data_IF_010124825809
#
_entry.id   IF_010124825809
#
_cell.length_a   1.000
_cell.length_b   1.000
_cell.length_c   1.000
_cell.angle_alpha   90.00
_cell.angle_beta   90.00
_cell.angle_gamma   90.00
#
_symmetry.space_group_name_H-M   'P 1'
#
loop_
_entity.id
_entity.type
_entity.pdbx_description
1 polymer ?
#
# COMPACT_ATOMS: atom_id res chain seq x y z
N UNK A 1 25.25 -2.59 0.50
CA UNK A 1 24.80 -1.63 1.54
C UNK A 1 23.92 -2.45 2.81
N UNK A 2 24.42 -2.13 4.09
CA UNK A 2 23.04 -2.54 5.24
C UNK A 2 22.51 -1.33 5.45
N UNK A 3 21.71 -2.01 5.71
CA UNK A 3 20.74 -0.81 5.33
C UNK A 3 20.06 -1.10 6.94
N UNK A 4 20.26 -1.82 8.06
CA UNK A 4 19.99 -1.62 9.01
C UNK A 4 18.58 -2.34 9.32
N UNK A 5 18.30 -2.75 8.77
CA UNK A 5 16.32 -3.35 8.51
C UNK A 5 16.51 -4.93 9.39
N UNK A 6 17.57 -5.64 9.48
CA UNK A 6 17.61 -6.78 10.04
C UNK A 6 17.14 -7.26 11.51
N UNK A 7 16.14 -7.78 11.59
CA UNK A 7 15.05 -8.33 12.19
C UNK A 7 13.93 -7.42 12.61
N UNK A 8 14.36 -6.19 12.05
CA UNK A 8 12.72 -5.09 12.11
C UNK A 8 11.69 -5.51 11.79
N UNK A 9 10.49 -5.41 12.73
CA UNK A 9 9.22 -6.03 12.24
C UNK A 9 8.70 -4.86 10.88
N UNK A 10 8.36 -5.12 9.78
CA UNK A 10 7.51 -4.85 8.67
C UNK A 10 6.26 -4.87 8.70
N UNK A 11 5.51 -4.22 8.09
CA UNK A 11 3.64 -4.58 7.80
C UNK A 11 4.06 -3.93 6.25
N UNK A 12 3.52 -4.62 5.09
CA UNK A 12 3.06 -4.04 3.92
C UNK A 12 1.62 -4.75 3.64
N UNK A 13 1.11 -3.85 3.92
CA UNK A 13 -0.56 -3.62 3.37
C UNK A 13 -1.28 -4.10 2.50
N UNK A 14 -1.74 -5.15 1.84
CA UNK A 14 -2.33 -5.53 0.17
C UNK A 14 -0.64 -6.42 -0.50
N UNK A 15 -0.35 -6.97 0.17
CA UNK A 15 0.76 -7.65 -0.34
C UNK A 15 1.09 -9.40 -0.51
N UNK A 16 -0.05 -9.45 -1.06
CA UNK A 16 -0.25 -10.66 -2.16
C UNK A 16 0.27 -10.48 -3.46
N UNK A 17 0.06 -9.69 -4.07
CA UNK A 17 0.40 -9.40 -5.36
C UNK A 17 0.98 -8.08 -5.88
N UNK A 18 1.71 -7.54 -6.70
CA UNK A 18 1.77 -6.42 -7.51
C UNK A 18 3.21 -5.93 -6.73
N UNK A 19 3.09 -4.55 -5.95
CA UNK A 19 3.87 -3.51 -5.86
C UNK A 19 4.06 -4.23 -4.21
N UNK A 20 3.08 -4.02 -3.55
CA UNK A 20 2.81 -4.82 -2.51
C UNK A 20 3.77 -6.24 -1.78
N UNK A 21 3.55 -6.81 -2.83
CA UNK A 21 4.78 -8.44 -2.51
C UNK A 21 5.93 -8.27 -3.44
N UNK A 22 6.13 -6.94 -4.26
CA UNK A 22 7.80 -6.94 -4.63
C UNK A 22 8.66 -6.35 -3.56
N UNK A 23 7.53 -4.85 -2.78
CA UNK A 23 8.08 -4.45 -1.11
C UNK A 23 8.39 -5.48 -0.34
N UNK A 24 7.49 -6.22 -0.37
CA UNK A 24 7.34 -7.58 1.33
C UNK A 24 8.75 -8.47 0.56
N UNK A 25 8.86 -8.75 -0.30
CA UNK A 25 9.72 -9.58 -0.92
C UNK A 25 11.40 -9.16 -0.93
N UNK A 26 11.70 -7.82 -0.90
CA UNK A 26 12.63 -7.29 -0.79
C UNK A 26 12.52 -6.76 0.97
N UNK A 27 11.90 -6.45 1.50
CA UNK A 27 12.20 -6.10 3.15
C UNK A 27 12.22 -7.33 3.43
N UNK A 28 11.87 -8.24 3.55
CA UNK A 28 12.74 -9.68 3.65
C UNK A 28 13.96 -10.22 3.21
N UNK A 29 14.08 -10.03 2.20
CA UNK A 29 15.79 -10.15 1.92
C UNK A 29 16.65 -9.67 2.12
N UNK A 30 16.14 -8.05 2.41
CA UNK A 30 17.25 -7.17 3.18
C UNK A 30 17.13 -7.59 5.01
N UNK A 31 16.46 -8.79 5.66
CA UNK A 31 16.55 -9.43 6.81
C UNK A 31 15.40 -8.91 7.94
N UNK A 32 14.79 -8.12 7.39
CA UNK A 32 12.94 -7.74 7.86
C UNK A 32 12.44 -9.03 8.08
N UNK A 33 11.78 -8.96 9.50
CA UNK A 33 10.85 -9.74 9.17
C UNK A 33 9.61 -9.22 9.06
N UNK A 34 8.72 -9.77 7.95
CA UNK A 34 7.59 -9.30 7.46
C UNK A 34 6.31 -9.44 7.38
N UNK A 35 5.28 -9.03 7.81
CA UNK A 35 3.78 -9.26 7.82
C UNK A 35 3.14 -8.85 6.08
N UNK A 36 2.66 -10.10 6.02
CA UNK A 36 1.72 -10.50 4.26
C UNK A 36 0.72 -10.00 5.17
N UNK A 37 -0.60 -9.00 4.25
CA UNK A 37 -1.24 -9.13 4.75
C UNK A 37 -2.25 -9.12 2.85
N UNK A 38 -3.46 -9.51 3.02
CA UNK A 38 -4.63 -10.04 1.66
C UNK A 38 -5.61 -10.17 2.81
N UNK A 39 -6.76 -9.72 1.98
CA UNK A 39 -7.75 -10.33 2.23
C UNK A 39 -8.86 -12.30 2.35
N UNK A 40 -7.83 -12.73 1.22
CA UNK A 40 -7.56 -14.01 1.11
C UNK A 40 -6.89 -14.93 2.05
N UNK A 41 -7.25 -15.68 2.71
CA UNK A 41 -6.41 -16.27 3.59
C UNK A 41 -5.49 -17.18 3.09
N UNK A 42 -5.51 -18.19 1.59
CA UNK A 42 -5.00 -18.78 0.65
C UNK A 42 -4.31 -18.22 0.06
N UNK A 43 -4.67 -16.57 -0.12
CA UNK A 43 -3.41 -16.35 -1.04
C UNK A 43 -1.79 -15.63 0.14
N UNK A 44 -2.86 -15.04 0.92
CA UNK A 44 -1.74 -14.61 2.41
C UNK A 44 -0.90 -16.59 2.75
N UNK A 45 -1.25 -17.46 2.83
CA UNK A 45 -0.89 -19.10 2.54
C UNK A 45 0.51 -19.44 1.47
N UNK A 46 -0.24 -18.88 0.77
CA UNK A 46 0.53 -18.86 -0.63
C UNK A 46 2.32 -18.60 -0.71
N UNK A 47 1.39 -16.55 -0.01
CA UNK A 47 2.92 -15.63 -0.67
C UNK A 47 3.92 -16.29 0.88
N UNK A 48 3.53 -16.45 1.79
CA UNK A 48 3.93 -16.59 2.64
C UNK A 48 5.09 -18.03 2.42
N UNK A 49 4.23 -19.68 2.49
CA UNK A 49 4.82 -19.98 2.11
C UNK A 49 5.95 -20.04 0.90
N UNK A 50 5.60 -19.37 -0.43
CA UNK A 50 6.50 -19.13 -1.22
C UNK A 50 7.75 -18.28 -0.72
N UNK A 51 7.42 -16.86 0.24
CA UNK A 51 9.12 -16.52 0.80
C UNK A 51 9.74 -17.07 1.85
N UNK A 52 9.24 -18.02 2.48
CA UNK A 52 9.36 -19.00 3.62
C UNK A 52 10.57 -19.99 2.57
N UNK A 53 10.42 -20.68 1.97
CA UNK A 53 10.88 -21.55 1.15
C UNK A 53 12.10 -20.81 0.51
N UNK A 54 12.32 -19.52 0.22
CA UNK A 54 13.33 -18.93 0.51
C UNK A 54 14.30 -18.55 1.58
N UNK A 55 13.87 -18.57 2.38
CA UNK A 55 14.34 -18.50 3.98
C UNK A 55 14.02 -17.53 4.44
N UNK A 56 13.08 -16.69 3.85
CA UNK A 56 12.80 -15.14 4.92
C UNK A 56 11.69 -15.64 5.86
N UNK A 57 11.95 -14.51 6.66
CA UNK A 57 11.44 -14.73 7.96
C UNK A 57 10.31 -13.63 7.73
N UNK A 58 8.66 -14.70 7.43
CA UNK A 58 7.48 -13.97 6.92
C UNK A 58 6.10 -14.35 8.13
N UNK A 59 5.60 -13.60 8.36
CA UNK A 59 4.16 -14.07 9.21
C UNK A 59 3.23 -13.32 7.89
N UNK A 60 1.70 -14.10 8.08
CA UNK A 60 0.97 -14.09 7.77
C UNK A 60 -0.51 -12.79 8.41
N UNK A 61 -1.39 -12.36 7.59
CA UNK A 61 -2.16 -12.27 8.39
C UNK A 61 -3.58 -11.43 7.23
N UNK A 62 -4.40 -12.68 7.52
CA UNK A 62 -5.55 -12.43 6.03
C UNK A 62 -6.89 -11.37 7.25
N UNK A 63 -6.99 -10.49 6.17
CA UNK A 63 -8.03 -9.07 7.02
C UNK A 63 -7.98 -8.33 5.96
N UNK A 64 -9.24 -7.65 5.70
CA UNK A 64 -9.07 -6.00 5.01
C UNK A 64 -9.06 -4.94 5.60
N UNK A 65 -7.79 -4.49 6.25
CA UNK A 65 -7.55 -3.45 6.21
C UNK A 65 -8.45 -2.05 6.20
N UNK A 66 -9.32 -1.86 5.48
CA UNK A 66 -9.77 -0.93 5.10
C UNK A 66 -11.07 -0.88 6.43
N UNK A 67 -11.20 -2.13 7.00
CA UNK A 67 -11.72 -2.09 7.89
C UNK A 67 -11.74 -1.43 9.26
N UNK A 68 -11.75 -1.06 10.25
CA UNK A 68 -10.96 -0.48 11.25
C UNK A 68 -11.22 -1.27 12.79
N UNK A 69 -11.95 -2.18 12.62
CA UNK A 69 -12.17 -3.45 13.59
C UNK A 69 -10.95 -4.10 12.80
N UNK A 70 -10.81 -4.85 12.03
CA UNK A 70 -9.56 -5.81 11.41
C UNK A 70 -8.29 -5.02 11.78
N UNK A 71 -7.99 -3.63 11.39
CA UNK A 71 -6.94 -2.82 11.46
C UNK A 71 -6.77 -3.29 13.06
N UNK A 72 -7.53 -3.11 14.08
CA UNK A 72 -7.41 -2.71 15.04
C UNK A 72 -6.90 -4.31 15.82
N UNK A 73 -7.35 -5.21 15.32
CA UNK A 73 -6.85 -6.69 15.09
C UNK A 73 -5.83 -6.84 14.93
N UNK A 74 -5.05 -6.77 13.77
CA UNK A 74 -3.76 -6.52 13.50
C UNK A 74 -2.82 -5.96 14.58
N UNK A 75 -3.02 -4.33 14.94
CA UNK A 75 -2.14 -3.91 15.76
C UNK A 75 -2.18 -4.67 17.27
N UNK A 76 -3.20 -5.14 17.71
CA UNK A 76 -3.39 -5.65 18.48
C UNK A 76 -2.48 -7.64 18.86
N UNK A 77 -2.83 -8.14 17.58
CA UNK A 77 -2.08 -9.31 17.61
C UNK A 77 -0.01 -8.99 17.12
N UNK A 78 -0.12 -7.35 16.79
CA UNK A 78 1.79 -7.27 15.91
C UNK A 78 1.55 -5.90 16.49
N UNK A 79 2.03 -5.80 17.99
CA UNK A 79 1.91 -4.01 18.53
C UNK A 79 3.57 -3.68 18.08
N UNK A 80 4.26 -4.36 17.93
CA UNK A 80 5.66 -3.68 17.48
C UNK A 80 6.15 -3.89 16.06
N UNK A 81 5.21 -3.52 15.14
CA UNK A 81 5.68 -3.12 13.61
C UNK A 81 6.07 -1.34 13.79
N UNK A 82 7.25 -1.16 13.22
CA UNK A 82 8.74 -0.65 13.52
C UNK A 82 8.50 -0.03 11.63
N UNK A 83 8.17 -0.70 10.66
CA UNK A 83 8.15 -0.14 9.37
C UNK A 83 6.76 -0.34 8.67
N UNK A 84 6.12 0.56 8.65
CA UNK A 84 4.45 0.61 7.73
C UNK A 84 4.86 0.63 6.49
N UNK A 85 4.49 0.10 5.34
CA UNK A 85 4.41 -0.31 4.37
C UNK A 85 2.73 0.04 3.98
N UNK A 86 1.60 1.31 3.91
CA UNK A 86 0.49 1.46 3.38
C UNK A 86 0.59 1.48 1.71
N UNK A 87 0.16 0.10 1.67
CA UNK A 87 0.44 -0.12 -0.09
C UNK A 87 -1.45 -0.34 -0.33
N UNK A 88 -1.90 -0.38 0.58
CA UNK A 88 -3.41 -1.13 0.26
C UNK A 88 -4.02 0.24 -0.64
N UNK A 89 -5.33 0.13 -1.87
CA UNK A 89 -5.34 1.44 -2.43
C UNK A 89 -6.50 0.19 -3.85
N UNK A 90 -7.15 0.76 -4.21
CA UNK A 90 -8.25 0.68 -5.05
C UNK A 90 -7.93 1.17 -5.84
N UNK A 91 -7.98 1.44 -7.54
CA UNK A 91 -8.39 2.45 -8.66
C UNK A 91 -9.56 1.82 -9.72
N UNK A 92 -10.00 2.78 -10.21
CA UNK A 92 -11.03 2.28 -11.45
C UNK A 92 -11.37 3.63 -12.22
N UNK A 93 -10.82 3.46 -13.83
CA UNK A 93 -11.16 4.48 -14.56
C UNK A 93 -13.09 5.03 -14.59
N UNK A 94 -13.83 6.17 -14.40
CA UNK A 94 -14.84 6.25 -14.05
C UNK A 94 -15.28 7.82 -14.52
N UNK A 95 -16.14 8.35 -15.59
CA UNK A 95 -16.35 9.66 -15.86
C UNK A 95 -16.89 10.19 -14.60
N UNK A 96 -16.15 11.66 -14.22
CA UNK A 96 -16.59 12.45 -13.71
C UNK A 96 -18.46 12.21 -12.85
N UNK A 97 -19.12 12.50 -13.66
CA UNK A 97 -20.32 12.79 -13.79
C UNK A 97 -21.20 10.91 -13.31
N UNK A 98 -20.52 9.70 -13.95
CA UNK A 98 -20.64 8.99 -13.09
C UNK A 98 -20.18 8.59 -11.94
N UNK A 99 -19.63 9.41 -11.34
CA UNK A 99 -18.93 8.54 -9.95
C UNK A 99 -20.03 8.78 -8.45
N UNK A 100 -20.70 7.75 -8.01
CA UNK A 100 -21.54 8.27 -7.21
C UNK A 100 -21.26 8.50 -5.55
N UNK A 101 -21.66 9.10 -5.07
CA UNK A 101 -21.07 9.61 -3.41
C UNK A 101 -20.41 8.56 -2.32
N UNK A 102 -21.22 7.26 -2.93
CA UNK A 102 -20.29 5.83 -2.37
C UNK A 102 -19.09 5.30 -2.97
N UNK A 103 -18.84 5.68 -3.88
CA UNK A 103 -17.42 5.75 -4.78
C UNK A 103 -16.94 6.39 -4.32
N UNK A 104 -16.73 8.07 -4.55
CA UNK A 104 -16.25 8.66 -3.10
C UNK A 104 -15.81 8.28 -2.02
N UNK A 105 -16.52 8.02 -0.78
CA UNK A 105 -16.28 7.61 0.34
C UNK A 105 -15.56 5.93 0.52
N UNK A 106 -16.00 4.85 -0.69
CA UNK A 106 -14.94 3.97 -1.13
C UNK A 106 -13.80 4.44 -0.99
N UNK A 107 -13.30 5.27 -1.82
CA UNK A 107 -11.75 5.39 -2.22
C UNK A 107 -11.27 6.05 -1.32
N UNK A 108 -12.26 6.96 -0.57
CA UNK A 108 -11.61 7.29 0.50
C UNK A 108 -11.11 6.51 1.73
N UNK A 109 -12.21 5.44 2.20
CA UNK A 109 -11.59 4.49 3.22
C UNK A 109 -10.95 3.56 2.79
N UNK A 110 -10.78 3.37 1.93
CA UNK A 110 -9.76 2.14 1.56
C UNK A 110 -8.07 2.95 0.80
N UNK A 111 -8.35 4.01 0.11
CA UNK A 111 -6.94 4.50 -0.18
C UNK A 111 -6.16 5.53 0.90
N UNK A 112 -7.03 5.84 1.97
CA UNK A 112 -6.73 6.74 3.00
C UNK A 112 -6.82 6.33 4.05
N UNK A 113 -8.03 6.65 4.76
CA UNK A 113 -8.59 6.51 6.16
C UNK A 113 -7.79 4.68 6.63
N UNK A 114 -7.74 3.72 5.81
CA UNK A 114 -6.99 2.77 6.08
C UNK A 114 -5.25 3.03 6.57
N UNK A 115 -4.76 3.59 5.65
CA UNK A 115 -3.20 3.97 6.02
C UNK A 115 -3.22 5.11 7.27
N UNK A 116 -4.27 5.95 7.19
CA UNK A 116 -4.33 6.90 8.14
C UNK A 116 -4.51 5.73 10.02
N UNK A 117 -5.40 4.92 10.00
CA UNK A 117 -5.87 4.46 11.25
C UNK A 117 -4.31 3.38 11.73
N UNK A 118 -3.77 2.50 10.73
CA UNK A 118 -2.63 1.73 11.02
C UNK A 118 -1.27 2.90 11.24
N UNK A 119 -1.14 4.25 10.75
CA UNK A 119 -0.18 4.96 11.38
C UNK A 119 -0.55 5.58 12.54
N UNK A 120 -1.59 5.78 12.78
CA UNK A 120 -2.03 5.74 13.90
C UNK A 120 -2.01 5.15 14.97
N UNK A 121 -1.96 3.89 14.93
CA UNK A 121 -2.24 2.43 15.42
C UNK A 121 -0.11 2.48 15.91
N UNK A 122 0.10 2.26 14.98
CA UNK A 122 1.19 2.09 15.61
C UNK A 122 2.86 3.43 15.85
N UNK A 123 2.25 4.48 15.43
CA UNK A 123 3.12 5.53 15.79
C UNK A 123 3.48 6.14 17.53
N UNK A 124 2.26 5.60 18.21
CA UNK A 124 2.84 5.76 19.65
C UNK A 124 4.06 4.86 19.99
N UNK A 125 4.29 3.64 19.63
CA UNK A 125 5.31 2.80 19.88
C UNK A 125 6.54 3.20 19.26
N UNK A 126 6.32 3.47 17.75
CA UNK A 126 7.76 4.17 17.00
C UNK A 126 7.87 5.27 17.84
N UNK A 127 7.19 6.47 18.53
CA UNK A 127 7.23 7.34 19.40
C UNK A 127 8.18 6.79 20.41
N UNK A 128 7.81 6.00 21.30
CA UNK A 128 8.35 5.59 22.34
C UNK A 128 9.73 4.83 22.13
N UNK A 129 9.92 3.84 21.11
CA UNK A 129 10.92 3.51 20.63
C UNK A 129 11.91 4.96 19.84
N UNK A 130 11.73 5.87 19.94
CA UNK A 130 12.48 7.40 19.00
C UNK A 130 12.27 6.43 17.82
N UNK A 131 12.26 5.24 16.83
CA UNK A 131 12.47 4.83 15.55
C UNK A 131 11.22 4.19 15.05
N UNK A 132 11.37 4.52 13.67
CA UNK A 132 10.25 4.05 12.83
C UNK A 132 9.89 4.40 11.55
N UNK A 133 9.46 3.68 10.91
CA UNK A 133 9.26 4.02 9.28
C UNK A 133 8.01 4.24 9.32
N UNK A 134 7.25 5.04 8.14
CA UNK A 134 5.96 5.23 7.91
C UNK A 134 6.23 5.48 6.24
N UNK A 135 5.18 4.28 5.04
CA UNK A 135 5.45 4.98 4.29
C UNK A 135 4.04 4.80 3.57
N UNK A 136 3.85 5.80 2.61
CA UNK A 136 2.61 5.74 2.00
C UNK A 136 2.80 5.25 0.12
N UNK A 137 2.01 4.43 -0.10
CA UNK A 137 2.87 4.04 -1.74
C UNK A 137 1.61 4.81 -2.43
N UNK A 138 1.56 6.23 -2.26
CA UNK A 138 0.46 7.17 -3.46
C UNK A 138 1.06 7.06 -4.91
N UNK A 139 0.73 7.38 -5.52
CA UNK A 139 0.93 7.44 -7.08
C UNK A 139 1.60 9.18 -8.11
N UNK A 140 1.83 9.12 -9.22
CA UNK A 140 1.99 10.02 -9.68
C UNK A 140 0.63 10.81 -9.79
N UNK A 141 -0.56 10.28 -10.07
CA UNK A 141 -1.70 10.62 -10.45
C UNK A 141 -1.79 11.54 -8.79
N UNK A 142 -1.24 11.37 -8.10
CA UNK A 142 -1.61 12.22 -6.68
C UNK A 142 -1.12 14.33 -7.40
N UNK A 143 -0.53 13.80 -8.13
CA UNK A 143 -0.30 15.69 -8.90
C UNK A 143 -0.49 15.95 -10.04
N UNK A 144 -0.40 15.37 -11.31
CA UNK A 144 -1.20 14.93 -12.49
C UNK A 144 -2.20 13.62 -12.60
N UNK A 145 -3.53 14.36 -12.20
CA UNK A 145 -4.60 13.43 -11.83
C UNK A 145 -5.24 13.49 -13.38
N UNK A 146 -5.31 12.17 -13.69
CA UNK A 146 -6.20 11.54 -14.36
C UNK A 146 -7.51 11.90 -14.55
N UNK A 147 -8.15 12.82 -15.77
CA UNK A 147 -9.40 13.28 -16.14
C UNK A 147 -10.34 11.78 -15.69
N UNK A 148 -10.17 10.54 -16.16
CA UNK A 148 -10.90 9.32 -16.15
C UNK A 148 -11.07 8.77 -14.72
N UNK A 149 -10.18 9.00 -13.69
CA UNK A 149 -9.96 8.82 -12.50
C UNK A 149 -9.86 9.90 -11.47
N UNK A 150 -10.87 10.76 -11.24
CA UNK A 150 -10.36 11.98 -10.41
C UNK A 150 -10.17 11.43 -8.96
N UNK A 151 -11.26 10.59 -8.42
CA UNK A 151 -11.94 9.70 -7.03
C UNK A 151 -10.12 9.13 -6.91
N UNK A 152 -9.52 8.63 -7.93
CA UNK A 152 -8.75 7.90 -7.07
C UNK A 152 -7.62 9.31 -6.99
N UNK A 153 -7.08 9.79 -8.13
CA UNK A 153 -5.80 10.82 -7.97
C UNK A 153 -6.37 11.86 -6.72
N UNK A 154 -7.22 12.37 -6.34
CA UNK A 154 -8.30 12.67 -5.09
C UNK A 154 -7.40 12.12 -3.76
N UNK A 155 -7.60 10.80 -3.95
CA UNK A 155 -6.95 9.98 -2.42
C UNK A 155 -5.74 9.81 -2.80
N UNK A 156 -5.08 9.98 -3.88
CA UNK A 156 -3.29 9.76 -4.25
C UNK A 156 -2.69 11.22 -3.32
N UNK A 157 -3.45 12.18 -3.63
CA UNK A 157 -3.05 13.62 -3.41
C UNK A 157 -3.48 13.65 -1.67
N UNK A 158 -4.19 12.59 -1.10
CA UNK A 158 -4.49 12.60 0.22
C UNK A 158 -3.52 12.17 1.39
N UNK A 159 -3.08 11.06 0.33
CA UNK A 159 -1.95 10.39 1.11
C UNK A 159 -0.48 11.20 0.83
N UNK A 160 -0.35 11.48 0.01
CA UNK A 160 0.72 12.87 0.13
C UNK A 160 0.58 13.73 0.92
N UNK A 161 -0.32 14.50 1.53
CA UNK A 161 -0.62 15.26 2.36
C UNK A 161 -0.62 14.91 3.71
N UNK A 162 -1.34 13.65 4.10
CA UNK A 162 -0.77 13.18 4.94
C UNK A 162 0.09 12.74 5.32
N UNK A 163 1.11 12.33 4.63
CA UNK A 163 2.43 11.75 5.18
C UNK A 163 3.25 12.94 5.15
N UNK A 164 3.12 13.80 4.36
CA UNK A 164 3.73 15.19 4.72
C UNK A 164 3.28 16.16 6.28
N UNK A 165 2.09 15.84 6.44
CA UNK A 165 1.27 16.53 8.29
C UNK A 165 2.29 15.05 9.37
N UNK A 166 1.92 14.27 8.98
CA UNK A 166 2.96 13.53 10.02
C UNK A 166 4.49 13.99 10.16
N UNK A 167 4.82 13.98 9.10
CA UNK A 167 6.44 14.19 8.81
C UNK A 167 6.82 15.52 10.17
N UNK A 168 5.87 16.05 9.94
CA UNK A 168 6.46 17.55 10.47
C UNK A 168 6.17 17.01 12.22
N UNK A 169 5.32 16.63 12.33
CA UNK A 169 4.38 15.35 13.61
C UNK A 169 5.90 15.18 14.45
N UNK A 170 6.80 14.35 13.75
CA UNK A 170 7.41 13.33 14.15
C UNK A 170 8.69 14.12 13.51
N UNK A 171 9.06 15.76 13.29
CA UNK A 171 10.25 16.28 13.39
C UNK A 171 11.00 15.99 14.53
N UNK A 172 12.17 15.67 14.30
CA UNK A 172 13.35 16.02 15.29
C UNK A 172 13.33 14.35 16.38
N UNK A 173 13.16 13.75 15.44
CA UNK A 173 13.02 12.32 16.15
C UNK A 173 13.74 10.94 15.37
N UNK A 174 13.40 10.11 15.76
CA UNK A 174 14.20 9.12 14.39
C UNK A 174 13.41 8.49 13.70
N UNK A 175 12.18 9.13 13.54
CA UNK A 175 11.25 8.85 12.22
C UNK A 175 10.99 8.75 11.51
N UNK A 176 10.31 8.43 10.46
CA UNK A 176 11.09 9.46 9.12
C UNK A 176 8.82 8.87 8.54
N UNK A 177 8.59 9.73 7.95
CA UNK A 177 7.29 9.80 6.97
C UNK A 177 7.50 10.02 5.80
N UNK A 178 6.85 8.59 4.42
CA UNK A 178 7.34 9.39 3.10
C UNK A 178 6.49 8.71 2.16
N UNK A 179 6.15 9.84 1.38
CA UNK A 179 5.23 8.81 0.36
C UNK A 179 5.87 8.50 -0.86
N UNK A 180 5.94 7.12 -1.42
CA UNK A 180 6.91 6.84 -2.94
C UNK A 180 5.25 7.25 -4.14
N UNK A 181 5.76 7.62 -5.06
CA UNK A 181 4.85 7.82 -6.09
C UNK A 181 5.11 6.89 -7.43
N UNK A 182 4.60 5.98 -7.41
CA UNK A 182 5.10 5.33 -8.20
C UNK A 182 4.29 5.72 -9.81
N UNK A 183 5.28 5.66 -10.88
CA UNK A 183 4.32 5.86 -12.13
C UNK A 183 3.78 4.06 -12.44
N UNK A 184 3.21 4.17 -13.70
CA UNK A 184 2.45 2.94 -14.50
C UNK A 184 3.46 1.88 -14.52
N UNK A 185 3.50 0.66 -13.32
CA UNK A 185 4.22 -0.60 -13.02
C UNK A 185 3.36 -1.51 -13.40
N UNK A 186 4.17 -2.12 -14.48
CA UNK A 186 3.66 -3.66 -14.53
C UNK A 186 3.33 -5.08 -13.72
N UNK A 187 1.90 -5.14 -13.72
CA UNK A 187 1.65 -6.12 -12.58
C UNK A 187 0.33 -6.77 -13.18
N UNK A 188 -0.53 -7.88 -12.59
CA UNK A 188 -1.64 -8.41 -12.37
C UNK A 188 -2.34 -7.66 -12.78
N UNK A 189 -2.88 -6.81 -11.67
CA UNK A 189 -3.48 -6.02 -11.91
C UNK A 189 -3.69 -4.75 -13.10
N UNK A 190 -2.60 -4.18 -13.24
CA UNK A 190 -2.61 -2.94 -14.22
C UNK A 190 -2.55 -3.88 -15.94
N UNK A 191 -2.44 -5.49 -16.16
CA UNK A 191 -2.56 -6.18 -17.13
C UNK A 191 -3.75 -6.15 -17.50
N UNK A 192 -4.49 -6.38 -16.19
CA UNK A 192 -6.39 -6.62 -16.56
C UNK A 192 -6.81 -5.36 -17.09
N UNK A 193 -5.95 -4.22 -16.04
CA UNK A 193 -6.71 -2.09 -15.96
C UNK A 193 -6.55 -2.33 -17.61
N UNK A 194 -5.16 -2.33 -18.39
CA UNK A 194 -4.63 -1.89 -19.49
C UNK A 194 -5.50 -2.64 -20.76
N UNK A 195 -6.17 -4.13 -20.63
CA UNK A 195 -6.69 -4.79 -21.14
C UNK A 195 -7.92 -4.60 -21.17
N UNK A 196 -8.64 -4.03 -19.93
CA UNK A 196 -10.12 -3.45 -20.19
C UNK A 196 -10.36 -2.17 -21.19
N UNK A 197 -9.21 -1.17 -20.70
CA UNK A 197 -9.35 0.13 -21.76
C UNK A 197 -8.57 -0.24 -23.28
N UNK A 198 -7.93 -1.23 -23.63
CA UNK A 198 -7.67 -1.43 -24.91
C UNK A 198 -8.69 -2.20 -25.43
N UNK A 199 -9.51 -2.64 -25.49
CA UNK A 199 -10.96 -3.45 -25.47
C UNK A 199 -11.82 -2.14 -25.56
N UNK A 200 -12.09 -1.18 -24.75
CA UNK A 200 -12.98 -0.14 -24.57
C UNK A 200 -12.81 0.63 -25.78
N UNK A 201 -11.16 0.86 -26.47
CA UNK A 201 -11.10 1.52 -27.74
C UNK A 201 -11.01 0.79 -28.76
N UNK A 202 -11.05 -0.43 -28.99
CA UNK A 202 -10.87 -1.18 -29.89
C UNK A 202 -9.93 -1.38 -30.38
N UNK A 203 -9.03 -1.57 -29.36
CA UNK A 203 -7.16 -1.83 -29.77
C UNK A 203 -6.54 -3.36 -29.15
N UNK A 204 -5.27 -3.42 -29.79
CA UNK A 204 -4.76 -4.64 -29.27
C UNK A 204 -4.20 -4.21 -27.85
N UNK A 205 -3.76 -5.08 -27.34
CA UNK A 205 -3.38 -4.78 -25.99
C UNK A 205 -2.01 -4.13 -26.07
N UNK A 206 -0.99 -4.92 -27.05
CA UNK A 206 0.03 -4.02 -27.12
C UNK A 206 0.15 -2.94 -28.51
N UNK A 207 -0.87 -2.48 -28.74
CA UNK A 207 -0.95 -1.46 -29.09
C UNK A 207 -1.34 0.05 -28.04
N UNK A 208 -2.29 -0.47 -27.23
CA UNK A 208 -2.54 0.26 -25.67
C UNK A 208 -1.40 0.41 -25.16
N UNK A 209 -0.68 -0.49 -24.64
CA UNK A 209 0.64 -0.85 -23.80
C UNK A 209 1.42 0.27 -24.63
N UNK A 210 1.82 0.88 -25.33
CA UNK A 210 2.73 1.37 -26.43
C UNK A 210 2.43 2.63 -25.94
N UNK A 211 0.97 3.63 -25.95
CA UNK A 211 0.40 4.82 -25.75
C UNK A 211 0.83 5.01 -23.95
N UNK A 212 0.46 3.87 -23.04
CA UNK A 212 0.26 3.96 -21.79
C UNK A 212 1.41 3.80 -20.72
#
# INVERSE_FOLDING_TARGET
>A
MDLGLNGKLALVTGSTAGIGHAIAATLAKEGARVIINGRKQAAVDAVVAALRAKGADVLGFAGDLADAATAQALAKAHPGVEILVNNLGIYEPKAFEDIPDEDWRRFFEVNVLSGIRLSRLYLPAMKAANWGRIIFISSESGFQIPAEMIHYGMTKSAQIAVARGLAEEVAGTAITVNSVLPGPTKSRGVDEFVGALAKAEGVSFEAFEKKF
#
